data_IF_175160040411
#
_entry.id   IF_175160040411
#
_cell.length_a   1.000
_cell.length_b   1.000
_cell.length_c   1.000
_cell.angle_alpha   90.00
_cell.angle_beta   90.00
_cell.angle_gamma   90.00
#
_symmetry.space_group_name_H-M   'P 1'
#
loop_
_entity.id
_entity.type
_entity.pdbx_description
1 polymer ?
#
# COMPACT_ATOMS: atom_id res chain seq x y z
N UNK A 1 -10.56 -3.33 16.56
CA UNK A 1 -10.28 -2.25 17.78
C UNK A 1 -8.93 -1.36 17.56
N UNK A 2 -9.40 -0.06 17.09
CA UNK A 2 -8.44 0.71 16.41
C UNK A 2 -8.34 1.91 17.56
N UNK A 3 -6.73 1.81 17.83
CA UNK A 3 -6.14 3.11 18.07
C UNK A 3 -6.32 4.22 17.60
N UNK A 4 -7.33 5.58 18.64
CA UNK A 4 -7.42 6.45 18.31
C UNK A 4 -6.35 7.70 19.10
N UNK A 5 -5.50 7.54 18.80
CA UNK A 5 -4.16 8.81 18.53
C UNK A 5 -4.76 9.91 17.77
N UNK A 6 -5.81 10.40 18.54
CA UNK A 6 -6.49 11.72 17.98
C UNK A 6 -5.36 13.10 19.25
N UNK A 7 -4.59 12.78 19.89
CA UNK A 7 -3.50 13.14 20.49
C UNK A 7 -2.03 13.12 20.44
N UNK A 8 -1.39 14.13 20.21
CA UNK A 8 0.02 13.98 19.63
C UNK A 8 0.89 15.32 21.09
N UNK A 9 1.97 14.06 21.35
CA UNK A 9 2.82 16.15 22.19
C UNK A 9 3.97 16.03 21.29
N UNK A 10 4.57 17.21 20.92
CA UNK A 10 5.80 17.45 20.59
C UNK A 10 6.23 18.79 20.93
N UNK A 11 7.58 18.94 21.16
CA UNK A 11 8.71 20.00 21.68
C UNK A 11 7.40 20.94 22.64
N UNK A 12 6.52 20.14 23.47
CA UNK A 12 6.12 21.15 24.62
C UNK A 12 4.44 21.21 24.21
N UNK A 13 3.95 21.10 23.26
CA UNK A 13 2.81 21.49 23.10
C UNK A 13 1.91 20.31 22.69
N UNK A 14 0.76 20.11 23.07
CA UNK A 14 -0.26 18.95 22.89
C UNK A 14 -1.18 19.19 21.81
N UNK A 15 -1.53 18.77 20.61
CA UNK A 15 -2.01 18.91 19.50
C UNK A 15 -3.17 17.71 19.54
N UNK A 16 -4.16 18.46 19.82
CA UNK A 16 -5.48 17.33 19.71
C UNK A 16 -6.34 17.47 18.04
N UNK A 17 -6.35 16.32 17.28
CA UNK A 17 -7.07 16.37 16.11
C UNK A 17 -8.53 16.30 16.08
N UNK A 18 -9.08 17.76 16.13
CA UNK A 18 -10.97 17.06 15.99
C UNK A 18 -11.25 16.60 14.40
N UNK A 19 -12.26 15.95 14.66
CA UNK A 19 -13.42 15.45 13.34
C UNK A 19 -13.00 16.50 12.49
N UNK A 20 -13.28 16.59 11.40
CA UNK A 20 -12.83 17.79 10.47
C UNK A 20 -13.89 16.96 8.57
N UNK A 21 -14.01 18.24 7.84
CA UNK A 21 -13.67 17.64 6.65
C UNK A 21 -12.45 17.72 5.77
N UNK A 22 -12.44 16.26 4.80
CA UNK A 22 -10.83 16.14 4.47
C UNK A 22 -10.17 17.68 4.36
N UNK A 23 -10.73 19.09 3.41
CA UNK A 23 -10.26 19.75 3.02
C UNK A 23 -9.57 20.77 4.57
N UNK A 24 -10.24 20.76 5.47
CA UNK A 24 -9.88 21.68 6.61
C UNK A 24 -10.56 20.70 8.02
N UNK A 25 -9.69 20.52 8.56
CA UNK A 25 -8.69 19.84 9.08
C UNK A 25 -8.87 20.43 10.80
N UNK A 26 -9.85 20.76 11.92
CA UNK A 26 -9.42 21.62 12.95
C UNK A 26 -8.55 20.94 14.08
N UNK A 27 -7.54 21.79 14.31
CA UNK A 27 -6.79 20.85 15.23
C UNK A 27 -6.50 21.98 16.68
N UNK A 28 -6.61 21.35 17.90
CA UNK A 28 -6.88 22.10 19.11
C UNK A 28 -5.20 22.02 19.54
N UNK A 29 -4.78 22.78 19.39
CA UNK A 29 -2.98 23.11 20.19
C UNK A 29 -3.29 23.97 21.87
N UNK A 30 -2.50 22.92 22.61
CA UNK A 30 -2.41 23.59 23.90
C UNK A 30 -1.26 23.59 24.16
N UNK A 31 -0.89 24.60 25.04
CA UNK A 31 0.22 24.99 25.65
C UNK A 31 -0.09 25.63 27.40
N UNK A 32 0.65 25.02 28.29
CA UNK A 32 0.43 25.75 29.81
C UNK A 32 -0.93 26.14 30.16
N UNK A 33 -2.04 25.61 29.63
CA UNK A 33 -3.00 25.67 30.12
C UNK A 33 -3.78 26.86 29.30
N UNK A 34 -3.42 26.76 28.17
CA UNK A 34 -3.95 28.11 26.60
C UNK A 34 -4.49 26.88 25.91
N UNK A 35 -5.93 26.99 25.26
CA UNK A 35 -5.94 25.85 24.43
C UNK A 35 -6.07 26.76 23.26
N UNK A 36 -5.72 26.70 22.35
CA UNK A 36 -5.34 28.13 20.95
C UNK A 36 -6.22 26.52 20.09
N UNK A 37 -7.57 27.69 18.84
CA UNK A 37 -7.54 26.94 18.02
C UNK A 37 -6.45 27.13 16.44
N UNK A 38 -6.48 25.71 15.98
CA UNK A 38 -6.42 25.91 14.96
C UNK A 38 -6.69 25.32 13.12
N UNK A 39 -6.27 25.55 12.29
CA UNK A 39 -7.07 24.73 11.25
C UNK A 39 -5.56 24.79 10.05
N UNK A 40 -6.18 23.06 9.76
CA UNK A 40 -4.64 22.58 8.50
C UNK A 40 -5.69 22.26 7.76
N UNK A 41 -5.44 22.89 6.67
CA UNK A 41 -5.89 23.13 5.00
C UNK A 41 -5.25 22.22 4.32
N UNK A 42 -5.69 21.71 3.57
CA UNK A 42 -5.40 21.26 2.15
C UNK A 42 -5.98 21.39 0.91
N UNK A 43 -5.04 21.95 -0.14
CA UNK A 43 -5.34 22.53 -1.43
C UNK A 43 -4.23 21.59 -2.66
N UNK A 44 -4.96 22.10 -3.75
CA UNK A 44 -4.34 21.33 -4.78
C UNK A 44 -3.21 22.85 -5.21
N UNK A 45 -2.05 22.76 -5.30
CA UNK A 45 -0.75 23.37 -5.51
C UNK A 45 -0.36 23.21 -6.82
N UNK A 46 -0.93 22.25 -7.61
CA UNK A 46 -0.81 22.09 -9.50
C UNK A 46 -1.28 21.04 -9.85
N UNK A 47 -0.83 20.73 -11.23
CA UNK A 47 -1.30 19.33 -11.41
C UNK A 47 -0.72 18.18 -10.54
N UNK A 48 0.46 17.71 -10.20
CA UNK A 48 1.16 16.91 -9.74
C UNK A 48 0.99 17.00 -8.21
N UNK A 49 0.19 18.06 -7.49
CA UNK A 49 1.00 18.69 -6.51
C UNK A 49 0.34 19.64 -5.37
N UNK A 50 0.23 18.77 -4.31
CA UNK A 50 -0.52 19.60 -2.90
C UNK A 50 0.01 20.26 -2.11
N UNK A 51 -0.50 21.14 -1.56
CA UNK A 51 -0.27 22.12 -0.50
C UNK A 51 -1.04 22.09 0.87
N UNK A 52 -0.12 21.82 1.95
CA UNK A 52 -0.96 22.06 3.04
C UNK A 52 -0.26 23.46 3.80
N UNK A 53 -1.10 23.92 4.67
CA UNK A 53 -1.26 25.69 5.14
C UNK A 53 -2.03 25.09 6.24
N UNK A 54 -0.92 25.29 7.63
CA UNK A 54 -1.19 25.39 9.43
C UNK A 54 -1.67 26.83 9.38
N UNK A 55 -2.91 27.30 9.62
CA UNK A 55 -3.20 28.69 10.56
C UNK A 55 -3.46 28.64 11.90
N UNK A 56 -2.86 29.32 12.97
CA UNK A 56 -3.28 29.46 14.38
C UNK A 56 -3.36 30.88 13.92
N UNK A 57 -4.47 31.12 15.28
CA UNK A 57 -4.83 32.61 15.68
C UNK A 57 -4.36 32.72 17.11
N UNK A 58 -3.98 34.14 17.14
CA UNK A 58 -3.45 33.83 19.16
C UNK A 58 -4.19 35.18 19.19
N UNK A 59 -5.11 35.21 20.16
CA UNK A 59 -5.53 36.51 20.52
C UNK A 59 -4.49 37.26 21.59
N UNK A 60 -4.15 38.79 21.07
CA UNK A 60 -3.39 39.43 21.81
C UNK A 60 -4.29 40.51 22.61
N UNK A 61 -4.01 40.48 24.15
CA UNK A 61 -4.56 41.41 25.05
C UNK A 61 -3.72 42.80 24.90
N UNK A 62 -4.78 43.93 25.71
CA UNK A 62 -4.05 45.35 25.60
C UNK A 62 -2.77 45.11 26.69
N UNK A 63 -2.06 44.22 27.41
CA UNK A 63 -0.98 44.57 28.57
C UNK A 63 0.45 44.03 27.38
N UNK A 64 1.14 44.52 27.51
CA UNK A 64 2.57 45.06 26.67
C UNK A 64 3.00 43.69 26.92
N UNK A 65 3.12 43.53 28.20
CA UNK A 65 4.17 42.26 28.48
C UNK A 65 3.71 40.61 27.96
N UNK A 66 2.33 40.82 28.21
CA UNK A 66 1.38 39.77 27.81
C UNK A 66 1.69 39.05 26.51
N UNK A 67 1.35 40.62 25.57
CA UNK A 67 1.35 40.76 24.13
C UNK A 67 3.41 39.97 23.79
N UNK A 68 4.22 40.35 24.41
CA UNK A 68 5.83 39.86 24.58
C UNK A 68 5.89 38.52 24.72
N UNK A 69 5.23 38.07 25.57
CA UNK A 69 5.60 36.51 26.03
C UNK A 69 4.86 35.70 24.91
N UNK A 70 3.23 35.93 24.67
CA UNK A 70 2.58 35.69 23.66
C UNK A 70 2.96 35.72 21.95
N UNK A 71 4.02 36.62 21.58
CA UNK A 71 5.19 36.84 20.68
C UNK A 71 5.83 35.76 20.28
N UNK A 72 6.56 35.40 21.73
CA UNK A 72 7.73 34.20 21.71
C UNK A 72 6.98 33.12 21.67
N UNK A 73 5.70 32.58 22.24
CA UNK A 73 5.21 31.60 22.08
C UNK A 73 5.16 31.34 20.54
N UNK A 74 4.44 31.85 20.37
CA UNK A 74 3.74 32.50 18.50
C UNK A 74 5.04 31.54 17.53
N UNK A 75 5.99 32.31 18.05
CA UNK A 75 7.53 31.96 17.47
C UNK A 75 7.94 30.54 17.49
N UNK A 76 8.07 29.96 18.77
CA UNK A 76 7.99 28.67 18.72
C UNK A 76 7.18 27.93 18.05
N UNK A 77 5.80 28.09 18.53
CA UNK A 77 4.73 27.33 17.78
C UNK A 77 4.91 27.41 16.24
N UNK A 78 5.55 28.28 15.74
CA UNK A 78 5.34 28.53 14.29
C UNK A 78 6.60 27.20 13.89
N UNK A 79 7.98 27.77 14.68
CA UNK A 79 9.09 26.27 14.46
C UNK A 79 8.40 25.35 14.24
N UNK A 80 8.09 24.73 15.34
CA UNK A 80 7.38 23.52 15.82
C UNK A 80 6.11 23.01 14.49
N UNK A 81 5.48 24.28 14.23
CA UNK A 81 4.64 23.71 13.39
C UNK A 81 5.17 23.46 12.08
N UNK A 82 6.09 24.20 11.71
CA UNK A 82 7.08 24.13 10.40
C UNK A 82 7.74 22.65 10.35
N UNK A 83 8.18 22.03 11.46
CA UNK A 83 9.06 20.92 11.57
C UNK A 83 7.96 19.53 11.39
N UNK A 84 6.87 19.60 12.05
CA UNK A 84 5.99 18.80 11.82
C UNK A 84 5.51 18.68 10.59
N UNK A 85 5.15 19.78 9.96
CA UNK A 85 4.93 20.19 8.23
C UNK A 85 5.86 19.43 7.23
N UNK A 86 7.17 19.61 7.66
CA UNK A 86 8.48 19.35 7.55
C UNK A 86 8.55 17.45 7.00
N UNK A 87 8.40 16.88 7.88
CA UNK A 87 7.86 15.52 8.58
C UNK A 87 6.98 15.33 7.72
N UNK A 88 5.93 15.94 7.63
CA UNK A 88 4.95 14.95 6.87
C UNK A 88 4.92 15.09 5.63
N UNK A 89 5.87 16.12 4.94
CA UNK A 89 5.99 16.04 3.67
C UNK A 89 6.65 15.00 3.36
N UNK A 90 7.84 15.09 4.01
CA UNK A 90 8.91 13.77 3.84
C UNK A 90 8.35 12.29 3.84
N UNK A 91 7.29 12.23 4.65
CA UNK A 91 6.37 11.02 4.69
C UNK A 91 5.53 11.17 3.85
N UNK A 92 5.65 11.89 3.14
CA UNK A 92 4.08 11.87 1.99
C UNK A 92 4.94 11.16 0.64
N UNK A 93 6.24 12.14 0.46
CA UNK A 93 7.29 12.00 -0.73
C UNK A 93 8.00 10.59 -0.76
N UNK A 94 7.70 10.11 0.41
CA UNK A 94 8.25 8.74 0.15
C UNK A 94 7.32 7.48 0.04
N UNK A 95 7.19 6.73 -0.85
CA UNK A 95 6.40 6.10 -1.40
C UNK A 95 6.31 5.11 -0.67
N UNK A 96 6.90 4.06 0.32
CA UNK A 96 6.96 3.52 1.24
C UNK A 96 6.11 3.75 2.10
N UNK A 97 5.89 5.06 2.86
CA UNK A 97 5.65 5.20 3.69
C UNK A 97 3.92 5.30 3.71
N UNK A 98 3.24 5.55 2.58
CA UNK A 98 2.18 6.14 1.79
C UNK A 98 1.33 5.29 1.57
N UNK A 99 1.97 3.72 0.92
CA UNK A 99 1.14 2.93 0.46
C UNK A 99 1.53 1.59 1.57
N UNK A 100 2.89 1.53 2.01
CA UNK A 100 2.86 0.52 2.83
C UNK A 100 3.91 -0.40 2.14
N UNK A 101 3.97 -0.29 0.94
CA UNK A 101 4.78 -1.10 -0.25
C UNK A 101 5.74 -0.33 -1.19
N UNK A 102 6.79 -0.63 -1.39
CA UNK A 102 7.51 -0.81 -2.39
C UNK A 102 7.40 -1.04 -3.59
N UNK A 103 6.77 -0.49 -5.11
CA UNK A 103 6.35 -0.86 -5.97
C UNK A 103 7.65 0.08 -7.24
N UNK A 104 8.24 -1.12 -8.03
CA UNK A 104 8.84 -0.99 -8.67
C UNK A 104 9.02 -1.38 -10.11
N UNK A 105 9.59 -1.06 -11.09
CA UNK A 105 9.26 -1.46 -12.61
C UNK A 105 10.64 -2.42 -12.32
N UNK A 106 9.91 -3.92 -13.28
CA UNK A 106 10.92 -5.03 -13.50
C UNK A 106 10.69 -5.51 -14.28
N UNK A 107 11.85 -6.24 -15.19
CA UNK A 107 11.68 -7.10 -16.78
C UNK A 107 11.20 -8.27 -16.54
N UNK A 108 10.31 -8.98 -17.17
CA UNK A 108 9.98 -10.10 -17.40
C UNK A 108 11.05 -11.20 -17.88
N UNK A 109 11.83 -12.06 -16.92
CA UNK A 109 12.71 -13.16 -17.46
C UNK A 109 12.14 -14.11 -17.55
N UNK A 110 11.18 -14.68 -17.06
CA UNK A 110 10.90 -16.28 -17.27
C UNK A 110 9.54 -15.85 -18.13
N UNK A 111 9.99 -16.69 -19.10
CA UNK A 111 8.55 -16.63 -20.42
C UNK A 111 8.08 -17.69 -20.65
N UNK A 112 8.25 -18.97 -19.86
CA UNK A 112 8.06 -20.37 -20.37
C UNK A 112 7.14 -20.87 -18.78
N UNK A 113 6.31 -20.66 -19.01
CA UNK A 113 5.13 -21.09 -17.88
C UNK A 113 4.21 -22.56 -18.35
N UNK A 114 4.11 -23.19 -17.30
CA UNK A 114 3.07 -24.13 -17.14
C UNK A 114 2.11 -23.81 -16.38
N UNK A 115 0.54 -24.20 -16.81
CA UNK A 115 -0.04 -23.49 -15.85
C UNK A 115 -1.52 -24.03 -15.68
N UNK A 116 -2.26 -24.75 -14.63
CA UNK A 116 -3.56 -25.02 -14.33
C UNK A 116 -4.55 -24.15 -14.29
N UNK A 117 -6.11 -24.28 -13.83
CA UNK A 117 -7.36 -23.21 -14.00
C UNK A 117 -8.15 -24.09 -13.76
N UNK A 118 -8.42 -23.48 -12.33
CA UNK A 118 -10.01 -24.47 -11.80
C UNK A 118 -10.97 -22.72 -11.61
N UNK A 119 -11.87 -23.01 -11.58
CA UNK A 119 -13.31 -22.03 -10.98
C UNK A 119 -14.43 -22.70 -10.42
N UNK A 120 -13.94 -21.88 -9.32
CA UNK A 120 -14.58 -21.69 -7.72
C UNK A 120 -15.75 -21.18 -7.53
N UNK A 121 -16.64 -21.38 -6.59
CA UNK A 121 -18.06 -20.31 -5.90
C UNK A 121 -17.74 -19.31 -5.16
N UNK A 122 -16.99 -20.07 -4.78
CA UNK A 122 -15.80 -19.14 -2.92
C UNK A 122 -14.86 -19.13 -3.41
N UNK A 123 -13.77 -17.87 -3.21
CA UNK A 123 -12.94 -17.63 -2.91
C UNK A 123 -12.06 -18.71 -2.57
N UNK A 124 -10.97 -19.38 -3.32
CA UNK A 124 -10.12 -20.55 -3.15
C UNK A 124 -9.56 -20.56 -1.30
N UNK A 125 -9.21 -21.84 -0.92
CA UNK A 125 -8.49 -21.90 0.31
C UNK A 125 -7.08 -22.45 0.25
N UNK A 126 -6.46 -21.88 1.08
CA UNK A 126 -5.08 -21.76 0.70
C UNK A 126 -4.39 -23.39 0.36
N UNK A 127 -5.37 -24.35 1.03
CA UNK A 127 -5.16 -25.59 0.68
C UNK A 127 -5.31 -26.06 -1.02
N UNK A 128 -6.76 -25.55 -1.45
CA UNK A 128 -6.93 -26.18 -2.39
C UNK A 128 -5.94 -25.48 -3.70
N UNK A 129 -5.28 -23.92 -3.20
CA UNK A 129 -4.17 -23.06 -4.01
C UNK A 129 -3.41 -23.94 -4.14
N UNK A 130 -2.56 -24.69 -3.02
CA UNK A 130 -1.42 -25.87 -2.62
C UNK A 130 -1.77 -26.94 -3.22
N UNK A 131 -3.11 -27.64 -2.86
CA UNK A 131 -3.35 -28.74 -4.08
C UNK A 131 -2.87 -28.74 -5.72
N UNK A 132 -3.17 -27.42 -6.00
CA UNK A 132 -2.88 -26.99 -7.35
C UNK A 132 -1.41 -27.08 -7.61
N UNK A 133 -0.82 -26.23 -6.96
CA UNK A 133 0.52 -26.09 -6.96
C UNK A 133 1.28 -27.62 -6.82
N UNK A 134 0.60 -28.29 -5.91
CA UNK A 134 1.31 -29.84 -6.04
C UNK A 134 1.17 -30.43 -7.37
N UNK A 135 -0.39 -30.49 -7.80
CA UNK A 135 -0.73 -31.22 -9.49
C UNK A 135 0.21 -30.38 -10.44
N UNK A 136 0.44 -29.52 -10.55
CA UNK A 136 1.46 -29.07 -11.34
C UNK A 136 3.11 -29.24 -11.47
N UNK A 137 3.39 -29.34 -9.91
CA UNK A 137 4.99 -30.35 -9.39
C UNK A 137 5.18 -31.16 -9.86
N UNK A 138 3.82 -32.51 -9.58
CA UNK A 138 3.68 -33.65 -10.19
C UNK A 138 4.13 -33.90 -11.07
N UNK A 139 3.07 -32.89 -12.42
CA UNK A 139 3.38 -33.48 -13.66
C UNK A 139 4.67 -32.79 -13.94
N UNK A 140 4.96 -31.55 -13.73
CA UNK A 140 6.55 -31.27 -13.85
C UNK A 140 7.70 -32.62 -14.01
N UNK A 141 7.43 -33.10 -12.68
CA UNK A 141 8.04 -33.84 -12.69
C UNK A 141 8.28 -35.15 -13.41
N UNK A 142 7.31 -35.77 -13.61
CA UNK A 142 7.21 -36.70 -14.71
C UNK A 142 7.85 -36.64 -15.55
N UNK A 143 7.76 -35.24 -15.97
CA UNK A 143 8.11 -34.79 -17.87
C UNK A 143 9.23 -34.44 -17.70
N UNK A 144 10.34 -34.94 -16.51
CA UNK A 144 11.89 -34.07 -16.59
C UNK A 144 11.82 -32.70 -16.48
N UNK A 145 10.80 -31.93 -15.97
CA UNK A 145 11.14 -30.23 -16.40
C UNK A 145 11.26 -30.08 -15.18
N UNK A 146 12.62 -28.96 -15.44
CA UNK A 146 12.82 -28.20 -14.39
C UNK A 146 12.07 -27.05 -13.37
N UNK A 147 11.63 -26.41 -12.63
CA UNK A 147 11.19 -25.13 -12.51
C UNK A 147 12.42 -24.34 -11.81
N UNK A 148 12.47 -23.41 -12.75
CA UNK A 148 13.07 -21.98 -12.68
C UNK A 148 12.66 -21.10 -11.66
N UNK A 149 11.66 -20.93 -11.34
CA UNK A 149 11.60 -19.42 -10.30
C UNK A 149 10.29 -20.14 -9.35
N UNK A 150 9.73 -19.48 -8.17
CA UNK A 150 8.53 -19.81 -7.14
C UNK A 150 7.18 -20.02 -8.31
N UNK A 151 6.05 -21.03 -7.95
CA UNK A 151 4.82 -20.54 -8.45
C UNK A 151 3.82 -19.47 -7.99
N UNK A 152 3.46 -19.24 -9.61
CA UNK A 152 2.18 -17.44 -9.66
C UNK A 152 1.23 -18.16 -8.95
N UNK A 153 0.40 -17.31 -8.45
CA UNK A 153 -0.77 -17.40 -8.41
C UNK A 153 -1.89 -16.15 -9.05
N UNK A 154 -3.28 -16.20 -10.00
CA UNK A 154 -3.49 -15.62 -10.00
C UNK A 154 -5.26 -15.94 -9.82
N UNK A 155 -5.75 -14.87 -8.90
CA UNK A 155 -7.39 -15.21 -8.80
C UNK A 155 -8.23 -14.43 -9.46
N UNK A 156 -9.48 -14.02 -10.01
CA UNK A 156 -9.98 -12.96 -10.76
C UNK A 156 -11.75 -13.46 -10.54
N UNK A 157 -12.22 -12.38 -10.04
CA UNK A 157 -13.77 -12.85 -10.89
C UNK A 157 -14.18 -12.48 -12.05
N UNK A 158 -15.05 -13.59 -12.60
CA UNK A 158 -15.07 -14.09 -13.49
C UNK A 158 -16.45 -13.65 -13.93
N UNK A 159 -17.38 -13.15 -15.11
CA UNK A 159 -18.42 -12.68 -15.40
C UNK A 159 -19.71 -13.68 -14.90
N UNK A 160 -19.35 -14.76 -14.62
CA UNK A 160 -20.65 -15.75 -13.79
C UNK A 160 -20.38 -15.76 -12.37
N UNK A 161 -19.62 -14.73 -11.92
CA UNK A 161 -19.69 -14.22 -10.16
C UNK A 161 -18.97 -15.71 -9.35
N UNK A 162 -17.87 -16.73 -10.20
CA UNK A 162 -17.05 -17.49 -10.01
C UNK A 162 -15.67 -16.93 -9.82
N UNK A 163 -15.18 -17.46 -9.24
CA UNK A 163 -13.39 -17.06 -9.08
C UNK A 163 -12.90 -18.18 -9.85
N UNK A 164 -12.12 -17.52 -11.15
CA UNK A 164 -11.10 -17.88 -11.45
C UNK A 164 -9.80 -18.25 -11.19
N UNK A 165 -9.29 -19.24 -10.81
CA UNK A 165 -7.65 -19.29 -9.96
C UNK A 165 -7.29 -19.92 -11.03
N UNK A 166 -6.14 -19.71 -11.39
CA UNK A 166 -5.31 -19.90 -11.88
C UNK A 166 -3.47 -19.80 -11.36
N UNK A 167 -2.66 -21.58 -11.89
CA UNK A 167 -1.62 -21.43 -11.22
C UNK A 167 -0.96 -21.52 -11.57
N UNK A 168 0.76 -21.24 -11.77
CA UNK A 168 1.75 -21.04 -12.91
C UNK A 168 3.00 -21.64 -12.20
N UNK A 169 3.93 -22.35 -13.30
CA UNK A 169 5.15 -22.59 -12.49
C UNK A 169 6.24 -22.44 -13.98
N UNK A 170 6.84 -21.33 -13.57
CA UNK A 170 8.04 -21.31 -14.45
C UNK A 170 9.12 -22.43 -14.77
N UNK A 171 9.05 -22.81 -15.83
CA UNK A 171 10.11 -23.63 -16.25
C UNK A 171 11.05 -23.82 -17.14
N UNK A 172 11.98 -24.57 -17.56
CA UNK A 172 13.31 -24.68 -17.91
C UNK A 172 13.12 -24.92 -19.55
N UNK A 173 11.84 -25.60 -20.33
CA UNK A 173 11.84 -26.37 -21.21
C UNK A 173 10.53 -26.30 -21.78
N UNK A 174 9.84 -25.90 -23.01
CA UNK A 174 8.32 -25.93 -23.40
C UNK A 174 8.33 -27.61 -23.66
N UNK A 175 7.09 -27.33 -23.62
CA UNK A 175 5.93 -28.66 -23.16
C UNK A 175 4.87 -29.09 -24.17
N UNK A 176 4.32 -30.30 -24.69
CA UNK A 176 3.03 -30.25 -25.14
C UNK A 176 1.40 -29.63 -23.72
N UNK A 177 0.50 -29.30 -24.32
CA UNK A 177 0.03 -29.39 -23.15
C UNK A 177 -0.83 -30.05 -23.70
N UNK A 178 -1.27 -31.11 -22.39
CA UNK A 178 -1.94 -31.75 -21.87
C UNK A 178 -3.31 -30.78 -21.17
N UNK A 179 -4.79 -32.08 -21.09
CA UNK A 179 -5.91 -31.52 -20.62
C UNK A 179 -6.35 -30.28 -19.90
N UNK A 180 -5.12 -30.66 -18.58
CA UNK A 180 -5.31 -29.81 -17.21
C UNK A 180 -4.07 -29.22 -17.36
N UNK A 181 -3.50 -29.34 -18.01
CA UNK A 181 -1.63 -28.27 -17.66
C UNK A 181 -1.74 -28.18 -19.17
N UNK A 182 -1.44 -26.46 -19.38
CA UNK A 182 -1.83 -25.62 -20.73
C UNK A 182 -0.25 -24.99 -20.36
N UNK A 183 0.55 -25.18 -21.17
CA UNK A 183 2.24 -24.08 -21.86
C UNK A 183 1.47 -23.20 -22.18
N UNK A 184 2.11 -21.88 -21.49
CA UNK A 184 1.95 -20.41 -21.88
C UNK A 184 3.45 -19.86 -21.87
N UNK A 185 3.42 -19.27 -22.91
CA UNK A 185 4.29 -17.95 -22.90
C UNK A 185 4.13 -17.01 -22.59
N UNK A 186 4.71 -16.25 -21.61
CA UNK A 186 5.10 -14.80 -21.18
C UNK A 186 5.62 -13.76 -22.23
N UNK A 187 5.27 -12.28 -22.49
CA UNK A 187 5.62 -11.80 -23.30
C UNK A 187 7.01 -11.12 -22.06
N UNK A 188 8.38 -10.70 -22.44
CA UNK A 188 9.05 -10.47 -22.16
C UNK A 188 8.95 -8.43 -22.25
N UNK A 189 8.34 -8.21 -21.24
CA UNK A 189 8.13 -6.81 -21.02
C UNK A 189 8.51 -6.27 -19.55
N UNK A 190 8.12 -4.91 -19.78
CA UNK A 190 8.45 -4.24 -18.32
C UNK A 190 7.35 -4.57 -17.46
N UNK A 191 6.95 -4.83 -16.30
CA UNK A 191 5.99 -5.00 -15.38
C UNK A 191 6.37 -4.28 -13.95
N UNK A 192 5.11 -3.95 -12.90
CA UNK A 192 5.22 -3.20 -11.68
C UNK A 192 5.27 -4.41 -10.83
N UNK A 193 6.42 -4.34 -9.77
CA UNK A 193 6.50 -5.64 -9.00
C UNK A 193 6.16 -4.47 -7.65
N UNK A 194 5.41 -5.71 -6.53
CA UNK A 194 5.35 -4.87 -5.43
C UNK A 194 5.43 -6.15 -4.56
N UNK A 195 6.67 -5.73 -3.30
CA UNK A 195 6.81 -6.96 -2.43
C UNK A 195 5.75 -7.08 -1.08
N UNK A 196 5.03 -7.59 -0.73
CA UNK A 196 4.57 -7.53 0.78
C UNK A 196 5.13 -8.59 1.43
N UNK A 197 5.64 -8.22 2.61
CA UNK A 197 5.79 -9.20 4.09
C UNK A 197 5.11 -8.93 5.16
N UNK A 198 4.19 -9.52 5.64
CA UNK A 198 3.20 -10.45 6.79
C UNK A 198 1.88 -11.31 6.17
N UNK A 199 1.53 -11.16 7.27
CA UNK A 199 0.77 -12.66 7.40
C UNK A 199 -0.95 -11.87 6.05
N UNK A 200 -1.13 -12.72 5.05
CA UNK A 200 -2.53 -12.57 4.43
C UNK A 200 -3.95 -11.43 4.51
N UNK A 201 -3.40 -11.12 5.89
CA UNK A 201 -4.95 -10.14 6.71
C UNK A 201 -4.66 -8.94 5.64
N UNK A 202 -3.51 -8.08 5.09
CA UNK A 202 -3.52 -6.64 4.22
C UNK A 202 -3.87 -6.93 3.33
N UNK A 203 -3.87 -7.88 2.58
CA UNK A 203 -4.29 -7.80 0.96
C UNK A 203 -5.44 -7.41 0.19
N UNK A 204 -6.07 -8.00 0.83
CA UNK A 204 -7.85 -6.72 0.88
C UNK A 204 -8.46 -5.70 0.75
N UNK A 205 -7.20 -4.48 1.76
CA UNK A 205 -6.92 -3.41 2.09
C UNK A 205 -6.83 -2.62 1.13
N UNK A 206 -5.71 -2.70 0.48
CA UNK A 206 -4.98 -1.61 -0.04
C UNK A 206 -5.27 -1.60 -1.76
N UNK A 207 -6.30 -2.21 -2.60
CA UNK A 207 -5.64 -2.82 -4.31
C UNK A 207 -7.20 -2.28 -4.61
N UNK A 208 -7.28 -1.20 -5.94
CA UNK A 208 -8.81 -1.53 -6.58
C UNK A 208 -8.44 -2.15 -7.37
N UNK A 209 -9.82 -2.73 -8.18
CA UNK A 209 -9.91 -4.21 -9.26
C UNK A 209 -8.91 -4.55 -10.25
N UNK A 210 -7.93 -4.26 -9.66
CA UNK A 210 -7.30 -4.40 -10.91
C UNK A 210 -6.72 -5.97 -10.96
N UNK A 211 -6.43 -6.36 -12.21
CA UNK A 211 -6.14 -8.42 -12.09
C UNK A 211 -4.31 -8.32 -11.37
N UNK A 212 -4.52 -9.17 -10.54
CA UNK A 212 -2.92 -9.31 -9.64
C UNK A 212 -2.77 -10.57 -10.02
N UNK A 213 -0.97 -10.78 -10.61
CA UNK A 213 -0.66 -12.18 -10.34
C UNK A 213 0.42 -12.27 -8.78
N UNK A 214 0.08 -13.18 -8.12
CA UNK A 214 0.67 -13.26 -7.06
C UNK A 214 1.76 -14.41 -6.48
N UNK A 215 2.86 -14.05 -6.64
CA UNK A 215 3.86 -15.34 -5.90
C UNK A 215 4.00 -15.29 -4.99
N UNK A 216 3.85 -16.95 -4.80
CA UNK A 216 4.15 -17.35 -2.97
C UNK A 216 4.71 -18.33 -3.33
N UNK A 217 6.02 -17.70 -1.84
CA UNK A 217 6.94 -18.16 -1.95
C UNK A 217 6.78 -18.20 -0.19
N UNK A 218 6.81 -19.75 0.62
CA UNK A 218 6.38 -19.81 2.23
C UNK A 218 6.42 -18.63 2.96
N UNK A 219 7.15 -17.84 2.80
CA UNK A 219 6.95 -16.36 4.30
C UNK A 219 6.54 -14.90 3.04
N UNK A 220 7.09 -14.88 1.97
CA UNK A 220 6.87 -13.59 0.61
C UNK A 220 6.25 -13.99 -0.38
N UNK A 221 5.22 -12.75 -0.35
CA UNK A 221 4.33 -12.43 -1.62
C UNK A 221 4.68 -11.41 -3.04
N UNK A 222 4.50 -11.56 -3.98
CA UNK A 222 5.26 -10.86 -5.23
C UNK A 222 4.27 -10.60 -5.65
N UNK A 223 3.81 -9.64 -6.03
CA UNK A 223 2.37 -8.71 -6.81
C UNK A 223 2.95 -8.53 -7.35
N UNK A 224 2.46 -8.95 -9.02
CA UNK A 224 2.83 -8.28 -10.35
C UNK A 224 1.32 -7.38 -10.48
N UNK A 225 1.52 -6.38 -10.98
CA UNK A 225 0.80 -5.14 -11.79
C UNK A 225 0.56 -5.16 -13.49
N UNK A 226 -0.21 -5.54 -14.22
CA UNK A 226 0.31 -5.94 -15.82
C UNK A 226 -0.55 -4.03 -15.54
N UNK A 227 0.54 -3.37 -16.60
CA UNK A 227 0.53 -2.42 -17.67
C UNK A 227 -0.63 -2.99 -18.56
N UNK A 228 -1.53 -2.09 -18.95
CA UNK A 228 -2.23 -2.64 -20.64
C UNK A 228 -2.68 -1.29 -21.26
#
# INVERSE_FOLDING_TARGET
MGMQLNEFVYNGFSFHIQPGIFEDIPINIKDQGITLSSLLKCFKAGNDSTGLTWRVDIETGSDPFTRLIKYFTAQQLKATIANILMNTKKFAEEEASVYGIVVKQIQVVDTLLITTKQYFKTYPSDTVVNEMVNSLKKYIAAENIKQTDPPMLNIRLASDNSYETMVAIPVNKATENEDEFIFKRMFPGRILEAEIRGVQVRLKRLLPPWTFICRTTSIRHRLYLLNR
#
